data_IF_202828605527
#
_entry.id   IF_202828605527
#
_cell.length_a   1.000
_cell.length_b   1.000
_cell.length_c   1.000
_cell.angle_alpha   90.00
_cell.angle_beta   90.00
_cell.angle_gamma   90.00
#
_symmetry.space_group_name_H-M   'P 1'
#
loop_
_entity.id
_entity.type
_entity.pdbx_description
1 polymer ?
#
# COMPACT_ATOMS: atom_id res chain seq x y z
N UNK A 1 27.70 33.91 0.18
CA UNK A 1 26.28 33.34 1.12
C UNK A 1 24.95 34.16 1.10
N UNK A 2 23.87 34.01 0.36
CA UNK A 2 22.84 34.77 -0.29
C UNK A 2 22.04 34.70 1.39
N UNK A 3 21.50 36.16 1.85
CA UNK A 3 21.37 36.33 3.18
C UNK A 3 20.20 35.95 3.90
N UNK A 4 19.35 35.60 2.52
CA UNK A 4 17.94 35.15 2.68
C UNK A 4 17.45 33.77 2.61
N UNK A 5 18.43 32.82 3.16
CA UNK A 5 17.71 31.37 3.29
C UNK A 5 16.92 31.00 4.43
N UNK A 6 15.95 31.94 4.69
CA UNK A 6 15.18 31.29 6.09
C UNK A 6 14.20 31.16 5.65
N UNK A 7 13.72 30.34 4.40
CA UNK A 7 12.63 29.67 3.54
C UNK A 7 13.06 28.75 2.69
N UNK A 8 14.21 27.90 2.83
CA UNK A 8 15.07 27.02 1.84
C UNK A 8 13.75 26.21 1.96
N UNK A 9 12.87 25.68 2.86
CA UNK A 9 11.54 24.78 2.91
C UNK A 9 10.68 25.55 2.05
N UNK A 10 9.90 25.10 1.22
CA UNK A 10 8.65 25.54 0.65
C UNK A 10 7.47 24.83 1.55
N UNK A 11 7.14 24.73 2.53
CA UNK A 11 6.26 23.75 3.41
C UNK A 11 5.62 25.01 4.18
N UNK A 12 4.42 24.51 4.41
CA UNK A 12 3.61 25.72 5.36
C UNK A 12 4.03 25.29 6.86
N UNK A 13 4.59 24.49 7.65
CA UNK A 13 5.31 24.49 8.58
C UNK A 13 6.67 23.89 8.47
N UNK A 14 7.56 24.38 8.76
CA UNK A 14 8.79 24.27 8.48
C UNK A 14 9.29 22.81 9.53
N UNK A 15 9.81 21.96 9.08
CA UNK A 15 10.65 20.71 9.81
C UNK A 15 11.87 20.39 9.59
N UNK A 16 12.30 19.65 11.12
CA UNK A 16 13.38 19.88 10.89
C UNK A 16 14.42 19.00 10.22
N UNK A 17 15.20 19.11 9.74
CA UNK A 17 16.31 18.26 9.14
C UNK A 17 15.89 16.68 8.75
N UNK A 18 16.39 16.13 10.36
CA UNK A 18 16.13 14.94 10.75
C UNK A 18 14.77 14.26 10.45
N UNK A 19 13.63 15.11 10.89
CA UNK A 19 12.43 15.02 10.59
C UNK A 19 12.12 14.66 8.82
N UNK A 20 12.63 15.44 8.47
CA UNK A 20 12.79 15.34 6.94
C UNK A 20 13.35 13.89 6.31
N UNK A 21 14.47 13.98 6.47
CA UNK A 21 15.23 12.57 6.21
C UNK A 21 14.71 11.42 6.72
N UNK A 22 13.79 10.97 7.61
CA UNK A 22 13.05 10.19 8.09
C UNK A 22 11.67 10.40 7.55
N UNK A 23 11.68 10.96 6.53
CA UNK A 23 10.17 11.02 5.83
C UNK A 23 10.33 9.54 4.78
N UNK A 24 9.33 9.23 4.32
CA UNK A 24 9.23 8.54 2.73
C UNK A 24 9.29 9.30 1.68
N UNK A 25 10.13 8.85 1.03
CA UNK A 25 10.60 9.09 -0.86
C UNK A 25 9.62 9.16 -1.42
N UNK A 26 8.56 10.01 -1.69
CA UNK A 26 8.02 10.67 -2.73
C UNK A 26 7.81 11.21 -3.86
N UNK A 27 8.04 10.98 -4.91
CA UNK A 27 7.48 11.47 -6.28
C UNK A 27 6.69 12.79 -6.36
N UNK A 28 7.08 13.68 -7.90
CA UNK A 28 5.74 14.60 -8.13
C UNK A 28 4.29 14.36 -8.46
N UNK A 29 4.56 13.17 -9.01
CA UNK A 29 3.10 12.26 -8.89
C UNK A 29 2.18 12.07 -7.48
N UNK A 30 2.74 11.74 -7.02
CA UNK A 30 2.52 11.59 -5.46
C UNK A 30 1.04 13.01 -5.21
N UNK A 31 1.77 13.94 -5.26
CA UNK A 31 1.13 15.26 -5.13
C UNK A 31 0.40 15.35 -6.08
N UNK A 32 0.58 15.31 -7.50
CA UNK A 32 -0.48 15.33 -8.28
C UNK A 32 -1.60 14.41 -8.51
N UNK A 33 -1.38 13.28 -7.96
CA UNK A 33 -2.54 12.35 -8.01
C UNK A 33 -3.57 12.88 -6.34
N UNK A 34 -2.85 13.78 -5.70
CA UNK A 34 -3.23 14.01 -4.26
C UNK A 34 -3.84 12.78 -3.61
N UNK A 35 -2.05 12.01 -3.30
CA UNK A 35 -2.64 10.64 -2.43
C UNK A 35 -1.98 11.53 -1.06
N UNK A 36 -2.43 10.78 -0.25
CA UNK A 36 -1.84 11.16 1.26
C UNK A 36 -1.48 9.90 1.66
N UNK A 37 -0.34 9.28 2.59
CA UNK A 37 -0.03 8.41 3.49
C UNK A 37 -0.80 8.58 5.00
N UNK A 38 -2.23 7.75 5.30
CA UNK A 38 -2.58 8.37 6.75
C UNK A 38 -1.96 7.90 7.92
N UNK A 39 -0.73 6.93 7.73
CA UNK A 39 0.28 6.61 8.73
C UNK A 39 0.98 8.32 8.79
N UNK A 40 2.03 8.29 9.58
CA UNK A 40 3.34 9.08 9.80
C UNK A 40 4.10 7.72 10.10
N UNK A 41 4.49 7.07 8.96
CA UNK A 41 5.89 6.23 9.06
C UNK A 41 7.40 7.14 9.26
N UNK A 42 7.95 6.44 10.40
CA UNK A 42 9.18 6.90 10.42
C UNK A 42 9.79 6.34 9.26
N UNK A 43 11.27 6.56 8.47
CA UNK A 43 11.78 5.72 7.56
C UNK A 43 12.90 5.73 8.41
N UNK A 44 13.47 4.12 8.09
CA UNK A 44 13.08 3.04 7.91
C UNK A 44 11.56 2.58 8.59
N UNK A 45 10.94 1.97 8.09
CA UNK A 45 9.75 1.69 8.91
C UNK A 45 10.04 0.27 9.37
N UNK A 46 10.54 0.24 10.60
CA UNK A 46 10.82 -0.55 12.16
C UNK A 46 9.75 -1.61 12.39
N UNK A 47 9.78 -3.02 11.63
CA UNK A 47 8.49 -3.88 12.84
C UNK A 47 8.94 -5.18 12.33
N UNK A 48 8.09 -6.04 12.95
CA UNK A 48 7.97 -7.42 13.72
C UNK A 48 7.13 -8.22 13.01
N UNK A 49 7.03 -9.27 12.04
CA UNK A 49 6.36 -10.31 11.27
C UNK A 49 5.89 -9.28 10.33
N UNK A 50 5.10 -8.45 10.91
CA UNK A 50 3.78 -7.59 9.53
C UNK A 50 3.80 -6.11 9.91
N UNK A 51 3.87 -5.57 9.03
CA UNK A 51 3.38 -4.46 9.01
C UNK A 51 2.60 -3.45 7.89
N UNK A 52 1.28 -2.63 8.15
CA UNK A 52 0.44 -2.70 6.93
C UNK A 52 0.49 -0.54 6.57
N UNK A 53 0.89 -0.66 5.52
CA UNK A 53 1.40 1.17 5.28
C UNK A 53 -0.19 1.24 4.37
N UNK A 54 -0.37 2.80 4.64
CA UNK A 54 -1.65 3.12 4.28
C UNK A 54 -2.03 4.15 3.20
N UNK A 55 -2.38 4.25 1.73
CA UNK A 55 -2.78 5.34 1.29
C UNK A 55 -3.95 5.76 0.99
N UNK A 56 -4.42 6.96 1.16
CA UNK A 56 -5.52 7.51 0.63
C UNK A 56 -5.16 8.22 -0.47
N UNK A 57 -6.52 8.36 -1.12
CA UNK A 57 -6.28 8.86 -2.38
C UNK A 57 -7.93 9.85 -2.29
N UNK A 58 -7.62 11.04 -3.07
CA UNK A 58 -8.62 12.03 -3.43
C UNK A 58 -9.94 10.74 -4.05
N UNK A 59 -9.61 10.37 -5.10
CA UNK A 59 -10.20 9.67 -6.15
C UNK A 59 -10.13 7.94 -6.59
N UNK A 60 -10.72 7.38 -6.94
CA UNK A 60 -10.12 5.71 -7.46
C UNK A 60 -9.00 5.97 -8.08
N UNK A 61 -8.00 4.74 -7.68
CA UNK A 61 -6.87 4.75 -7.57
C UNK A 61 -6.27 3.62 -7.96
N UNK A 62 -6.06 3.03 -9.03
CA UNK A 62 -5.03 1.97 -9.27
C UNK A 62 -3.72 1.96 -8.83
N UNK A 63 -3.36 1.00 -8.09
CA UNK A 63 -1.86 0.86 -7.75
C UNK A 63 -1.47 -0.67 -7.98
N UNK A 64 0.43 -0.74 -8.01
CA UNK A 64 0.77 -1.45 -8.42
C UNK A 64 1.91 -1.12 -7.33
N UNK A 65 2.66 -2.40 -7.16
CA UNK A 65 3.49 -2.39 -6.08
C UNK A 65 4.91 -3.41 -6.43
N UNK A 66 6.51 -2.94 -5.66
CA UNK A 66 7.13 -4.20 -5.66
C UNK A 66 7.89 -4.08 -4.37
N UNK A 67 8.21 -5.51 -3.91
CA UNK A 67 9.00 -5.52 -2.71
C UNK A 67 9.80 -6.46 -3.28
N UNK A 68 11.45 -5.65 -2.56
CA UNK A 68 12.92 -6.68 -3.17
C UNK A 68 13.87 -6.31 -1.71
N UNK A 69 14.53 -7.05 -1.79
CA UNK A 69 15.54 -6.43 -0.57
C UNK A 69 16.34 -5.68 -1.15
N UNK A 70 16.89 -4.94 -0.18
CA UNK A 70 17.99 -3.88 -0.51
C UNK A 70 19.67 -4.30 -1.29
N UNK A 71 19.51 -5.73 -0.62
CA UNK A 71 20.65 -6.05 -2.06
C UNK A 71 20.52 -6.66 -3.08
N UNK A 72 19.16 -6.89 -3.31
CA UNK A 72 18.66 -7.20 -4.80
C UNK A 72 18.36 -5.65 -5.82
N UNK A 73 18.70 -5.71 -7.47
CA UNK A 73 18.46 -5.27 -7.72
C UNK A 73 16.22 -5.33 -7.72
N UNK A 74 16.08 -3.85 -8.48
CA UNK A 74 14.51 -3.83 -8.31
C UNK A 74 13.66 -5.05 -9.45
N UNK A 75 12.77 -5.93 -8.20
CA UNK A 75 12.43 -7.25 -8.69
C UNK A 75 10.67 -7.06 -8.45
N UNK A 76 10.10 -8.21 -8.51
CA UNK A 76 8.82 -8.16 -7.68
C UNK A 76 8.45 -9.84 -6.94
N UNK A 77 9.67 -10.50 -7.05
CA UNK A 77 9.76 -11.92 -6.48
C UNK A 77 9.30 -12.11 -5.12
N UNK A 78 8.91 -10.81 -4.39
CA UNK A 78 8.57 -11.24 -2.70
C UNK A 78 7.10 -10.23 -2.67
N UNK A 79 6.36 -10.12 -3.95
CA UNK A 79 4.96 -9.34 -4.29
C UNK A 79 4.12 -10.11 -3.69
N UNK A 80 4.41 -11.40 -3.92
CA UNK A 80 3.36 -12.04 -2.98
C UNK A 80 3.49 -12.19 -1.53
N UNK A 81 4.26 -11.41 -0.80
CA UNK A 81 4.11 -11.29 0.60
C UNK A 81 3.63 -10.06 1.17
N UNK A 82 2.87 -9.39 0.02
CA UNK A 82 2.63 -8.13 -0.24
C UNK A 82 1.10 -8.51 -0.31
N UNK A 83 0.22 -8.59 0.74
CA UNK A 83 -1.41 -8.05 0.16
C UNK A 83 -1.90 -6.99 0.32
N UNK A 84 -1.93 -6.43 -0.43
CA UNK A 84 -2.99 -5.36 -1.04
C UNK A 84 -4.50 -5.16 -1.08
N UNK A 85 -5.05 -4.14 -0.15
CA UNK A 85 -6.62 -4.02 -0.54
C UNK A 85 -6.93 -3.11 -0.73
N UNK A 86 -8.30 -2.69 -1.54
CA UNK A 86 -8.71 -1.74 -1.37
C UNK A 86 -9.90 -1.32 -0.11
N UNK A 87 -10.18 -0.49 0.31
CA UNK A 87 -10.93 0.19 1.59
C UNK A 87 -11.64 1.36 1.39
N UNK A 88 -12.35 1.67 1.98
CA UNK A 88 -13.06 3.16 2.12
C UNK A 88 -13.24 3.15 0.78
N UNK A 89 -14.70 2.16 0.21
CA UNK A 89 -14.76 3.07 -1.58
C UNK A 89 -13.90 3.32 -2.25
N UNK A 90 -12.55 2.62 -2.37
CA UNK A 90 -11.29 2.37 -3.09
C UNK A 90 -10.88 3.60 -2.94
N UNK A 91 -11.10 4.39 -1.77
CA UNK A 91 -10.51 5.48 -1.45
C UNK A 91 -9.10 5.39 -1.06
N UNK A 92 -8.89 4.43 0.00
CA UNK A 92 -7.93 3.81 0.73
C UNK A 92 -7.03 2.26 0.12
N UNK A 93 -5.75 2.61 -0.17
CA UNK A 93 -4.89 1.51 -0.67
C UNK A 93 -4.23 0.72 0.61
N UNK A 94 -4.44 -0.19 1.01
CA UNK A 94 -3.87 -1.18 2.44
C UNK A 94 -2.94 -2.11 1.76
N UNK A 95 -1.81 -1.92 2.40
CA UNK A 95 -0.55 -2.75 1.82
C UNK A 95 -0.13 -3.60 2.99
N UNK A 96 -0.79 -4.75 2.94
CA UNK A 96 -0.09 -5.57 4.64
C UNK A 96 0.78 -6.09 4.13
N UNK A 97 2.46 -5.99 4.57
CA UNK A 97 3.62 -6.51 3.88
C UNK A 97 4.38 -7.59 4.87
N UNK A 98 4.56 -8.57 4.59
CA UNK A 98 5.16 -9.25 5.44
C UNK A 98 6.48 -10.26 5.15
N UNK A 99 7.85 -9.78 5.08
CA UNK A 99 8.82 -10.58 4.28
C UNK A 99 9.12 -11.71 4.59
N UNK A 100 9.79 -12.64 4.07
CA UNK A 100 9.92 -13.94 4.10
C UNK A 100 11.37 -13.95 5.29
N UNK A 101 12.09 -12.97 5.21
CA UNK A 101 12.89 -13.10 5.96
C UNK A 101 13.42 -11.93 6.83
N UNK A 102 14.34 -11.46 7.82
CA UNK A 102 14.28 -10.36 8.55
C UNK A 102 15.53 -9.76 7.33
N UNK A 103 15.71 -8.66 7.78
CA UNK A 103 16.57 -7.93 6.71
C UNK A 103 15.94 -6.36 6.13
N UNK A 104 16.31 -5.57 5.65
CA UNK A 104 15.55 -4.71 4.82
C UNK A 104 15.01 -4.56 3.53
N UNK A 105 14.08 -3.71 3.40
CA UNK A 105 13.32 -4.41 2.07
C UNK A 105 13.09 -2.87 1.36
N UNK A 106 12.93 -2.83 0.36
CA UNK A 106 12.43 -1.35 -0.38
C UNK A 106 11.18 -2.05 -1.06
N UNK A 107 9.93 -0.82 -0.65
CA UNK A 107 8.77 -1.66 -0.60
C UNK A 107 7.92 -0.15 -1.96
N UNK A 108 8.35 -0.41 -2.90
CA UNK A 108 7.70 0.76 -4.29
C UNK A 108 6.28 0.45 -4.62
N UNK A 109 5.78 1.86 -4.69
CA UNK A 109 4.46 1.93 -4.78
C UNK A 109 4.00 2.72 -6.24
N UNK A 110 3.33 2.10 -7.09
CA UNK A 110 2.94 2.71 -8.48
C UNK A 110 1.50 2.99 -8.24
N UNK A 111 1.03 4.07 -8.76
CA UNK A 111 -0.15 4.52 -8.95
C UNK A 111 -0.69 5.73 -9.79
N UNK A 112 -1.82 5.14 -10.42
CA UNK A 112 -2.26 6.41 -11.10
C UNK A 112 -3.97 6.68 -10.97
N UNK A 113 -4.72 7.78 -10.92
CA UNK A 113 -6.06 7.79 -10.78
C UNK A 113 -6.73 7.24 -12.15
N UNK A 114 -7.98 6.46 -11.61
CA UNK A 114 -8.33 5.89 -12.60
C UNK A 114 -8.95 6.65 -13.99
N UNK A 115 -9.87 7.82 -13.47
CA UNK A 115 -9.76 9.09 -14.55
C UNK A 115 -9.17 9.86 -15.79
N UNK A 116 -7.43 9.35 -15.37
CA UNK A 116 -6.57 9.55 -16.03
C UNK A 116 -6.04 8.02 -16.88
N UNK A 117 -6.58 6.83 -16.44
CA UNK A 117 -6.17 5.23 -17.19
C UNK A 117 -6.87 5.35 -18.79
N UNK A 118 -5.65 5.66 -19.84
CA UNK A 118 -6.23 5.51 -20.64
C UNK A 118 -6.00 3.98 -21.28
N UNK A 119 -5.94 3.08 -22.86
CA UNK A 119 -5.57 1.75 -22.98
C UNK A 119 -3.65 2.20 -23.11
N UNK A 120 -3.19 2.96 -23.26
CA UNK A 120 -1.65 2.64 -23.35
C UNK A 120 -0.97 3.18 -22.22
N UNK A 121 -1.68 3.33 -20.98
CA UNK A 121 -1.35 4.26 -19.71
C UNK A 121 -0.79 3.43 -18.59
N UNK A 122 0.84 3.88 -18.86
CA UNK A 122 1.71 3.53 -17.45
C UNK A 122 1.23 3.80 -16.19
N UNK A 123 1.44 3.26 -15.01
CA UNK A 123 1.54 3.51 -13.70
C UNK A 123 2.99 4.40 -13.14
N UNK A 124 3.15 5.29 -12.85
CA UNK A 124 3.90 6.21 -12.23
C UNK A 124 4.28 5.92 -10.96
N UNK A 125 5.52 5.75 -10.77
CA UNK A 125 5.80 5.03 -9.34
C UNK A 125 5.71 6.65 -8.22
N UNK A 126 4.96 6.43 -7.29
CA UNK A 126 4.44 7.51 -5.93
C UNK A 126 5.12 7.83 -4.94
N UNK A 127 5.65 6.53 -4.63
CA UNK A 127 6.12 6.34 -2.36
C UNK A 127 7.32 5.11 -3.45
N UNK A 128 8.32 5.28 -2.13
CA UNK A 128 9.61 4.52 -2.02
C UNK A 128 9.75 4.45 -0.20
N UNK A 129 8.93 3.36 0.35
CA UNK A 129 9.76 3.04 1.49
C UNK A 129 10.80 2.01 2.12
N UNK A 130 11.54 2.43 3.07
CA UNK A 130 12.30 1.02 3.55
C UNK A 130 11.90 0.61 4.22
N UNK A 131 11.99 0.05 4.53
CA UNK A 131 11.39 -1.11 5.60
C UNK A 131 12.43 -2.02 6.37
N UNK A 132 12.33 -2.12 7.73
CA UNK A 132 13.42 -3.14 8.42
C UNK A 132 12.29 -3.51 9.06
N UNK A 133 12.51 -5.38 8.63
CA UNK A 133 12.21 -6.26 9.39
C UNK A 133 13.29 -7.02 10.54
N UNK A 134 12.71 -6.78 11.47
CA UNK A 134 13.77 -7.29 12.76
C UNK A 134 13.49 -8.36 12.79
N UNK A 135 12.10 -8.67 13.11
CA UNK A 135 11.72 -10.17 12.94
C UNK A 135 10.94 -11.10 11.94
N UNK A 136 10.86 -12.16 11.10
CA UNK A 136 10.18 -12.98 10.23
C UNK A 136 9.53 -13.95 11.07
N UNK A 137 8.36 -14.14 10.59
CA UNK A 137 7.61 -15.24 11.02
C UNK A 137 8.08 -16.71 9.94
N UNK A 138 9.09 -17.64 10.80
CA UNK A 138 9.23 -18.74 10.56
C UNK A 138 8.73 -20.01 9.38
N UNK A 139 7.06 -19.91 9.62
CA UNK A 139 6.92 -20.81 8.18
C UNK A 139 5.06 -19.19 7.96
N UNK A 140 5.86 -18.85 6.56
CA UNK A 140 4.64 -17.79 6.14
C UNK A 140 4.59 -18.26 5.02
N UNK A 141 3.22 -18.47 4.33
CA UNK A 141 2.73 -19.07 3.22
C UNK A 141 2.60 -17.55 2.52
N UNK A 142 2.89 -17.30 1.16
CA UNK A 142 2.98 -16.11 0.44
C UNK A 142 1.12 -16.33 0.26
N UNK A 143 0.95 -14.70 -0.10
CA UNK A 143 -0.57 -14.67 -0.80
C UNK A 143 -0.26 -15.33 -2.07
N UNK A 144 -1.27 -15.74 -2.90
CA UNK A 144 -1.72 -15.72 -4.01
C UNK A 144 -1.26 -15.08 -5.02
N UNK A 145 -0.23 -15.39 -6.29
CA UNK A 145 0.02 -14.26 -7.01
C UNK A 145 -0.93 -13.48 -7.55
N UNK A 146 -0.91 -12.29 -7.36
CA UNK A 146 -1.70 -11.46 -7.50
C UNK A 146 -1.03 -10.17 -7.68
N UNK A 147 -1.08 -9.34 -9.41
CA UNK A 147 -0.17 -7.99 -9.23
C UNK A 147 -1.11 -6.73 -8.80
N UNK A 148 -2.37 -6.88 -8.51
CA UNK A 148 -3.60 -6.16 -8.39
C UNK A 148 -4.24 -5.91 -7.13
N UNK A 149 -4.79 -5.22 -6.52
CA UNK A 149 -5.04 -4.78 -5.65
C UNK A 149 -6.48 -5.69 -4.84
N UNK A 150 -6.70 -6.94 -3.99
CA UNK A 150 -7.73 -7.55 -3.62
C UNK A 150 -8.72 -6.68 -2.96
N UNK A 151 -10.18 -7.08 -3.79
CA UNK A 151 -11.82 -6.25 -3.43
C UNK A 151 -12.45 -6.38 -4.69
N UNK A 152 -13.33 -5.25 -4.31
CA UNK A 152 -13.95 -4.98 -5.38
C UNK A 152 -13.42 -4.34 -6.37
N UNK A 153 -13.20 -4.43 -7.94
CA UNK A 153 -12.36 -3.43 -8.67
C UNK A 153 -13.52 -2.87 -9.20
N UNK A 154 -13.20 -1.65 -10.01
CA UNK A 154 -14.21 -0.70 -10.67
C UNK A 154 -15.80 -1.54 -11.83
N UNK A 155 -15.15 -2.80 -12.76
CA UNK A 155 -15.90 -3.55 -13.10
C UNK A 155 -17.17 -3.84 -11.46
N UNK A 156 -17.02 -4.09 -10.57
CA UNK A 156 -17.91 -4.57 -9.75
C UNK A 156 -19.15 -3.51 -9.78
N UNK A 157 -18.95 -2.04 -9.33
CA UNK A 157 -19.73 -1.63 -9.21
C UNK A 157 -20.07 -0.87 -10.58
N UNK A 158 -19.85 -1.35 -11.88
CA UNK A 158 -20.20 -0.75 -13.70
C UNK A 158 -21.33 -2.03 -13.42
N UNK A 159 -21.05 -3.44 -13.19
CA UNK A 159 -22.75 -4.25 -13.13
C UNK A 159 -23.81 -3.97 -11.96
N UNK A 160 -23.50 -2.79 -11.31
CA UNK A 160 -24.52 -2.50 -10.44
C UNK A 160 -24.28 -3.17 -9.24
N UNK A 161 -23.25 -4.05 -8.92
CA UNK A 161 -22.94 -4.80 -7.96
C UNK A 161 -22.92 -4.60 -6.33
N UNK A 162 -23.39 -4.29 -5.10
CA UNK A 162 -22.98 -3.95 -3.87
C UNK A 162 -22.45 -4.90 -3.27
N UNK A 163 -21.67 -4.52 -2.62
CA UNK A 163 -20.85 -5.10 -1.09
C UNK A 163 -22.47 -5.16 -0.37
N UNK A 164 -23.04 -6.60 0.20
CA UNK A 164 -23.80 -6.68 0.66
C UNK A 164 -22.46 -6.71 1.94
N UNK A 165 -22.65 -5.57 3.14
CA UNK A 165 -21.88 -5.57 4.45
C UNK A 165 -22.27 -6.94 5.23
N UNK A 166 -21.87 -8.20 4.89
CA UNK A 166 -22.14 -9.79 6.00
C UNK A 166 -20.94 -9.20 6.57
N UNK A 167 -21.19 -9.14 7.70
CA UNK A 167 -20.46 -9.26 9.36
C UNK A 167 -19.87 -10.69 9.55
N UNK A 168 -18.66 -10.74 8.54
CA UNK A 168 -18.19 -12.30 8.54
C UNK A 168 -18.20 -12.73 7.33
N UNK A 169 -17.82 -14.23 7.16
CA UNK A 169 -18.36 -14.97 5.97
C UNK A 169 -19.30 -16.13 6.58
N UNK A 170 -20.56 -15.11 6.86
CA UNK A 170 -21.76 -15.88 6.68
C UNK A 170 -22.50 -16.65 5.85
N UNK A 171 -22.98 -18.13 5.63
CA UNK A 171 -23.51 -18.16 4.42
C UNK A 171 -25.35 -18.28 4.97
N UNK A 172 -26.20 -17.21 4.55
CA UNK A 172 -27.45 -17.51 4.38
C UNK A 172 -28.36 -18.69 3.62
N UNK A 173 -28.41 -19.51 4.13
CA UNK A 173 -29.41 -20.56 3.28
C UNK A 173 -31.25 -20.67 4.20
N UNK A 174 -31.84 -21.21 3.30
CA UNK A 174 -33.11 -21.63 3.47
C UNK A 174 -33.32 -21.86 5.06
N UNK A 175 -32.30 -22.22 5.64
CA UNK A 175 -32.12 -22.60 7.05
C UNK A 175 -31.53 -21.52 8.19
N UNK A 176 -31.86 -20.41 7.73
CA UNK A 176 -30.98 -19.54 8.35
C UNK A 176 -29.64 -19.55 8.22
N UNK A 177 -29.06 -18.49 9.40
CA UNK A 177 -27.63 -17.70 8.91
C UNK A 177 -26.45 -18.61 9.60
N UNK A 178 -25.32 -19.07 9.10
CA UNK A 178 -24.40 -19.97 9.56
C UNK A 178 -22.92 -18.88 9.08
N UNK A 179 -22.39 -19.11 10.13
CA UNK A 179 -20.84 -18.55 10.05
C UNK A 179 -19.87 -19.72 9.67
N UNK A 180 -19.18 -18.89 8.83
CA UNK A 180 -17.86 -20.30 8.14
C UNK A 180 -16.84 -19.50 9.30
N UNK A 181 -16.32 -20.55 9.07
CA UNK A 181 -15.15 -20.93 10.22
C UNK A 181 -14.26 -21.72 9.39
N UNK A 182 -12.77 -20.84 8.82
CA UNK A 182 -12.03 -22.11 8.11
C UNK A 182 -10.52 -22.40 9.23
N UNK A 183 -11.05 -23.55 9.95
CA UNK A 183 -9.83 -23.80 10.40
C UNK A 183 -8.34 -24.35 10.01
N UNK A 184 -7.63 -24.02 9.93
CA UNK A 184 -6.13 -24.90 9.66
C UNK A 184 -6.25 -26.13 10.45
N UNK A 185 -5.94 -27.54 9.62
CA UNK A 185 -5.51 -28.43 10.78
C UNK A 185 -4.00 -28.35 10.93
#
# INVERSE_FOLDING_TARGET
>A
MERNYSRWQLLDKQIKLDEFNALPKVTPFFFEYNLRIRSRPQNPVVFRVQTELKIAAHKPTRYKYKLYSVEDRENGTLNNHVFCQLKEDRLLGSFAISPPTEGLYYFKVYARPEWQMYEDTTLKNVAIFLLECVKAKKHINPYPLHDVPWGPAQSFYDFKMKLVNQMGPVIVTWGGKRKLVIETA
#
